data_IF_418578870457
#
_entry.id   IF_418578870457
#
_cell.length_a   1.000
_cell.length_b   1.000
_cell.length_c   1.000
_cell.angle_alpha   90.00
_cell.angle_beta   90.00
_cell.angle_gamma   90.00
#
_symmetry.space_group_name_H-M   'P 1'
#
loop_
_entity.id
_entity.type
_entity.pdbx_description
1 polymer ?
#
# COMPACT_ATOMS: atom_id res chain seq x y z
N UNK A 1 22.51 43.81 -5.12
CA UNK A 1 22.35 42.58 -5.90
C UNK A 1 20.90 41.87 -5.46
N UNK A 2 20.56 42.14 -4.07
CA UNK A 2 19.39 41.90 -3.06
C UNK A 2 17.88 42.67 -3.77
N UNK A 3 17.99 44.12 -4.22
CA UNK A 3 17.02 45.26 -4.31
C UNK A 3 17.12 45.05 -5.81
N UNK A 4 17.94 44.85 -6.31
CA UNK A 4 17.50 44.83 -8.00
C UNK A 4 16.86 43.65 -8.52
N UNK A 5 17.15 42.84 -7.70
CA UNK A 5 15.90 41.49 -7.75
C UNK A 5 14.64 41.71 -7.46
N UNK A 6 14.12 42.49 -6.31
CA UNK A 6 12.76 42.88 -5.70
C UNK A 6 12.09 43.96 -6.52
N UNK A 7 12.76 45.22 -7.06
CA UNK A 7 12.08 45.33 -8.40
C UNK A 7 11.56 45.24 -9.43
N UNK A 8 11.97 43.58 -10.06
CA UNK A 8 11.84 43.42 -11.33
C UNK A 8 10.77 42.63 -11.34
N UNK A 9 10.24 42.31 -9.46
CA UNK A 9 8.35 41.55 -9.44
C UNK A 9 7.87 41.60 -9.51
N UNK A 10 7.17 42.37 -10.80
CA UNK A 10 5.83 42.79 -10.96
C UNK A 10 4.84 41.34 -11.03
N UNK A 11 3.75 41.34 -9.63
CA UNK A 11 2.76 40.40 -9.96
C UNK A 11 1.91 39.69 -10.51
N UNK A 12 1.78 40.82 -11.90
CA UNK A 12 1.10 40.79 -13.23
C UNK A 12 1.62 39.89 -13.74
N UNK A 13 2.73 40.01 -14.17
CA UNK A 13 4.01 39.26 -14.88
C UNK A 13 4.12 38.00 -14.62
N UNK A 14 3.72 37.26 -13.68
CA UNK A 14 3.93 35.93 -13.00
C UNK A 14 2.40 35.11 -13.54
N UNK A 15 1.08 35.49 -13.49
CA UNK A 15 0.35 35.04 -14.27
C UNK A 15 0.23 35.49 -15.62
N UNK A 16 0.64 35.16 -16.46
CA UNK A 16 0.90 35.52 -18.12
C UNK A 16 2.29 34.41 -18.09
N UNK A 17 2.99 34.44 -17.44
CA UNK A 17 3.91 33.47 -17.53
C UNK A 17 3.57 31.50 -17.79
N UNK A 18 2.55 31.30 -17.09
CA UNK A 18 2.11 30.11 -16.54
C UNK A 18 0.69 29.62 -17.61
N UNK A 19 0.24 30.45 -19.01
CA UNK A 19 -0.30 30.20 -19.92
C UNK A 19 0.76 30.06 -21.12
N UNK A 20 1.80 30.87 -21.33
CA UNK A 20 2.45 30.84 -22.11
C UNK A 20 3.14 29.62 -22.27
N UNK A 21 3.85 29.29 -21.09
CA UNK A 21 4.96 28.23 -20.77
C UNK A 21 3.37 26.76 -21.41
N UNK A 22 2.56 26.76 -20.89
CA UNK A 22 1.33 25.78 -21.16
C UNK A 22 1.06 25.90 -22.65
N UNK A 23 0.98 26.82 -23.41
CA UNK A 23 0.79 26.87 -24.48
C UNK A 23 2.08 26.34 -25.61
N UNK A 24 3.10 27.29 -25.12
CA UNK A 24 4.35 26.32 -25.49
C UNK A 24 4.46 25.14 -25.78
N UNK A 25 4.46 24.25 -24.56
CA UNK A 25 4.59 22.77 -24.32
C UNK A 25 3.48 22.28 -25.39
N UNK A 26 2.23 22.34 -25.45
CA UNK A 26 1.32 22.42 -26.58
C UNK A 26 1.53 22.56 -27.74
N UNK A 27 2.63 23.24 -28.38
CA UNK A 27 3.11 23.86 -29.94
C UNK A 27 4.23 22.84 -29.57
N UNK A 28 4.54 22.38 -29.00
CA UNK A 28 5.93 21.55 -29.36
C UNK A 28 6.16 20.16 -29.34
N UNK A 29 4.54 19.58 -29.69
CA UNK A 29 3.64 18.41 -29.53
C UNK A 29 4.40 17.03 -28.71
N UNK A 30 4.47 17.93 -27.00
CA UNK A 30 4.88 17.28 -25.82
C UNK A 30 3.49 17.27 -24.54
N UNK A 31 2.62 16.93 -25.26
CA UNK A 31 1.28 16.82 -24.62
C UNK A 31 0.89 15.25 -25.20
N UNK A 32 0.84 14.67 -24.56
CA UNK A 32 1.22 13.26 -24.86
C UNK A 32 -0.07 12.75 -23.47
N UNK A 33 -1.27 11.69 -23.29
CA UNK A 33 -1.76 11.36 -22.37
C UNK A 33 -1.32 10.15 -21.69
N UNK A 34 -0.50 10.59 -20.34
CA UNK A 34 0.65 9.59 -19.79
C UNK A 34 1.49 9.81 -18.67
N UNK A 35 1.59 9.56 -17.69
CA UNK A 35 2.50 9.80 -16.79
C UNK A 35 4.37 10.25 -16.84
N UNK A 36 4.14 11.19 -17.50
CA UNK A 36 5.75 11.79 -18.20
C UNK A 36 5.79 12.21 -16.35
N UNK A 37 5.43 12.43 -15.37
CA UNK A 37 5.90 13.22 -14.77
C UNK A 37 7.37 12.27 -13.22
N UNK A 38 7.03 10.96 -13.64
CA UNK A 38 8.35 9.80 -13.40
C UNK A 38 9.79 10.32 -13.64
N UNK A 39 9.89 11.01 -15.08
CA UNK A 39 10.59 11.10 -16.00
C UNK A 39 11.37 12.71 -15.50
N UNK A 40 10.58 13.38 -14.94
CA UNK A 40 11.17 14.82 -15.00
C UNK A 40 11.62 15.09 -13.34
N UNK A 41 10.57 14.49 -12.48
CA UNK A 41 11.42 14.21 -11.24
C UNK A 41 12.40 13.57 -11.47
N UNK A 42 12.77 12.27 -12.04
CA UNK A 42 14.46 11.50 -12.16
C UNK A 42 15.09 12.64 -13.09
N UNK A 43 14.99 13.66 -13.82
CA UNK A 43 15.89 14.40 -14.94
C UNK A 43 16.06 15.74 -14.09
N UNK A 44 15.78 15.88 -12.99
CA UNK A 44 15.92 16.75 -11.89
C UNK A 44 17.00 16.34 -11.65
N UNK A 45 17.20 15.16 -10.93
CA UNK A 45 18.30 14.87 -9.75
C UNK A 45 20.05 14.53 -10.62
N UNK A 46 20.05 14.72 -11.50
CA UNK A 46 21.47 14.70 -12.40
C UNK A 46 21.92 15.79 -12.78
N UNK A 47 21.51 17.03 -12.17
CA UNK A 47 21.97 18.16 -11.87
C UNK A 47 22.55 18.46 -10.37
N UNK A 48 23.87 18.17 -10.18
CA UNK A 48 24.48 18.39 -8.70
C UNK A 48 24.58 20.17 -8.53
N UNK A 49 22.91 20.14 -7.72
CA UNK A 49 22.48 21.62 -6.80
C UNK A 49 23.02 21.47 -6.11
N UNK A 50 23.89 22.28 -4.94
CA UNK A 50 24.36 22.50 -3.85
C UNK A 50 23.10 22.42 -2.62
N UNK A 51 23.18 21.34 -1.82
CA UNK A 51 21.95 21.22 -0.60
C UNK A 51 21.36 22.69 -0.27
N UNK A 52 22.38 23.97 0.28
CA UNK A 52 21.84 24.85 0.11
C UNK A 52 20.82 25.85 -0.82
N UNK A 53 21.86 25.87 -1.90
CA UNK A 53 20.68 26.53 -3.15
C UNK A 53 19.68 25.17 -3.77
N UNK A 54 19.63 24.14 -3.56
CA UNK A 54 18.13 23.16 -3.20
C UNK A 54 17.40 23.62 -2.12
N UNK A 55 17.25 23.88 -0.55
CA UNK A 55 16.88 24.15 0.26
C UNK A 55 15.90 25.91 -0.38
N UNK A 56 17.12 26.68 -0.52
CA UNK A 56 16.98 28.24 -1.31
C UNK A 56 15.65 28.12 -2.53
N UNK A 57 15.83 27.02 -3.49
CA UNK A 57 14.61 27.11 -4.77
C UNK A 57 13.26 26.42 -4.03
N UNK A 58 13.17 25.46 -3.04
CA UNK A 58 12.38 24.64 -2.74
C UNK A 58 11.27 25.36 -1.92
N UNK A 59 12.09 26.67 -0.77
CA UNK A 59 11.73 27.32 -0.23
C UNK A 59 10.46 28.22 -0.54
N UNK A 60 11.11 28.85 -1.81
CA UNK A 60 10.73 30.56 -2.98
C UNK A 60 9.82 29.59 -3.69
N UNK A 61 10.13 28.53 -3.93
CA UNK A 61 9.28 28.03 -5.28
C UNK A 61 8.03 26.77 -4.82
N UNK A 62 8.71 26.25 -3.77
CA UNK A 62 7.40 25.08 -3.48
C UNK A 62 6.63 24.67 -2.09
N UNK A 63 6.97 26.16 -1.13
CA UNK A 63 6.47 26.67 0.13
C UNK A 63 4.77 27.34 -0.04
N UNK A 64 3.86 26.75 0.31
CA UNK A 64 2.63 28.10 0.71
C UNK A 64 3.18 29.19 1.09
N UNK A 65 2.77 30.76 0.59
CA UNK A 65 3.00 32.12 1.95
C UNK A 65 2.22 30.82 3.28
N UNK A 66 2.46 31.45 4.46
CA UNK A 66 1.86 31.43 5.82
C UNK A 66 1.97 30.07 6.55
N UNK A 67 1.08 30.13 7.67
CA UNK A 67 1.21 28.84 7.70
C UNK A 67 -0.36 28.44 8.21
N UNK A 68 -0.59 27.00 7.93
CA UNK A 68 -1.93 26.09 8.02
C UNK A 68 -2.02 25.63 9.17
N UNK A 69 -3.16 25.44 9.62
CA UNK A 69 -3.57 23.94 11.12
C UNK A 69 -3.88 23.42 10.31
N UNK A 70 -3.19 21.72 10.62
CA UNK A 70 -3.62 20.53 10.50
C UNK A 70 -3.96 19.75 11.52
N UNK A 71 -5.03 19.04 11.51
CA UNK A 71 -4.84 17.73 12.35
C UNK A 71 -4.19 16.95 12.78
N UNK A 72 -3.18 16.48 13.74
CA UNK A 72 -2.40 15.99 13.91
C UNK A 72 -2.51 14.49 13.75
N UNK A 73 -3.83 13.85 13.92
CA UNK A 73 -4.19 12.43 13.32
C UNK A 73 -4.17 12.21 11.94
N UNK A 74 -4.01 13.48 11.06
CA UNK A 74 -3.83 13.57 9.65
C UNK A 74 -2.33 13.68 9.31
N UNK A 75 -1.59 13.34 10.01
CA UNK A 75 -0.38 13.61 9.86
C UNK A 75 0.68 12.27 9.99
N UNK A 76 0.63 11.60 8.50
CA UNK A 76 1.61 10.54 8.36
C UNK A 76 3.12 11.09 8.48
N UNK A 77 4.27 9.95 9.34
CA UNK A 77 5.53 9.96 9.05
C UNK A 77 6.03 10.16 7.60
N UNK A 78 7.11 10.55 7.99
CA UNK A 78 7.60 10.77 5.88
C UNK A 78 9.34 10.80 6.20
N UNK A 79 9.55 12.11 5.34
CA UNK A 79 11.03 12.08 5.20
C UNK A 79 12.04 11.86 6.96
N UNK A 80 12.87 11.38 6.77
CA UNK A 80 13.55 10.79 8.31
C UNK A 80 14.71 10.58 7.88
N UNK A 81 15.99 10.84 8.95
CA UNK A 81 17.35 10.90 9.06
C UNK A 81 17.99 11.33 7.76
N UNK A 82 17.54 12.63 7.23
CA UNK A 82 18.28 13.32 5.95
C UNK A 82 17.08 12.36 4.60
N UNK A 83 16.65 11.37 4.73
CA UNK A 83 16.02 10.63 3.43
C UNK A 83 14.70 11.00 3.21
N UNK A 84 14.36 11.61 1.81
CA UNK A 84 12.57 11.29 1.41
C UNK A 84 12.22 10.45 2.19
N UNK A 85 10.97 10.15 2.20
CA UNK A 85 9.96 9.09 2.80
C UNK A 85 10.36 7.79 1.67
N UNK A 86 10.73 7.61 0.44
CA UNK A 86 10.75 6.94 -0.69
C UNK A 86 12.33 6.30 -0.03
N UNK A 87 13.13 7.05 -0.04
CA UNK A 87 14.26 6.77 0.11
C UNK A 87 14.84 6.46 1.21
N UNK A 88 13.98 6.46 2.36
CA UNK A 88 13.87 5.87 3.60
C UNK A 88 13.09 4.16 3.55
N UNK A 89 11.80 4.69 2.60
CA UNK A 89 11.34 3.17 2.38
C UNK A 89 12.01 2.25 1.94
N UNK A 90 13.25 2.65 0.67
CA UNK A 90 13.54 1.92 -0.38
C UNK A 90 15.20 0.98 0.44
N UNK A 91 15.61 2.16 1.40
CA UNK A 91 16.59 1.86 2.32
C UNK A 91 16.58 0.71 3.61
N UNK A 92 15.36 1.13 3.90
CA UNK A 92 14.87 0.27 5.38
C UNK A 92 13.93 -0.89 5.05
N UNK A 93 13.19 -1.12 3.75
CA UNK A 93 12.76 -2.20 3.33
C UNK A 93 11.37 -2.04 4.11
N UNK A 94 11.04 -0.37 4.50
CA UNK A 94 9.57 -0.42 5.15
C UNK A 94 8.69 0.37 4.39
N UNK A 95 7.99 -0.46 3.62
CA UNK A 95 6.91 0.06 2.57
C UNK A 95 6.18 0.87 3.22
N UNK A 96 5.53 0.65 4.13
CA UNK A 96 4.35 1.27 5.17
C UNK A 96 5.00 2.80 6.29
N UNK A 97 6.30 2.54 6.30
CA UNK A 97 6.82 3.98 7.12
C UNK A 97 5.75 5.50 6.65
N UNK A 98 6.03 5.67 5.46
CA UNK A 98 5.28 7.07 5.19
C UNK A 98 3.61 6.87 5.58
N UNK A 99 3.16 5.78 5.57
CA UNK A 99 1.76 5.20 5.41
C UNK A 99 1.17 5.21 7.05
N UNK A 100 2.54 5.47 7.75
CA UNK A 100 2.26 5.21 9.30
C UNK A 100 2.05 6.25 9.92
N UNK A 101 0.74 6.67 10.66
CA UNK A 101 0.21 7.73 11.66
C UNK A 101 1.23 8.30 12.82
N UNK A 102 1.47 9.96 12.65
CA UNK A 102 2.54 10.16 13.08
C UNK A 102 2.43 9.73 14.85
N UNK A 103 0.90 9.97 14.91
CA UNK A 103 0.75 9.86 16.42
C UNK A 103 0.33 8.41 17.01
N UNK A 104 0.87 7.34 16.25
CA UNK A 104 1.17 5.80 16.04
C UNK A 104 2.83 5.61 15.69
N UNK A 105 3.10 6.47 15.63
CA UNK A 105 4.85 7.20 15.14
C UNK A 105 5.77 6.56 16.55
N UNK A 106 6.97 5.94 16.09
CA UNK A 106 7.66 5.91 16.98
C UNK A 106 8.53 7.00 18.63
N UNK A 107 8.26 7.84 18.05
CA UNK A 107 8.39 9.23 18.43
C UNK A 107 7.33 9.39 19.22
N UNK A 108 6.13 9.25 19.46
CA UNK A 108 5.25 9.53 20.25
C UNK A 108 5.05 8.22 21.20
N UNK A 109 5.21 6.70 20.81
CA UNK A 109 5.75 5.76 21.68
C UNK A 109 6.80 5.89 22.61
N UNK A 110 7.64 6.29 22.05
CA UNK A 110 8.73 6.56 23.31
C UNK A 110 8.37 8.00 24.71
N UNK A 111 7.48 8.70 23.75
CA UNK A 111 7.33 10.08 24.79
C UNK A 111 6.09 9.76 25.91
N UNK A 112 4.95 7.97 25.38
CA UNK A 112 4.19 7.36 26.39
C UNK A 112 4.97 6.61 27.51
N UNK A 113 6.53 6.58 27.42
CA UNK A 113 6.91 5.42 28.38
C UNK A 113 7.50 6.51 29.31
N UNK A 114 6.78 5.74 30.80
CA UNK A 114 7.21 6.69 31.92
C UNK A 114 8.84 6.40 32.34
N UNK A 115 9.94 7.16 32.69
CA UNK A 115 11.11 6.33 33.23
C UNK A 115 11.48 5.43 32.33
N UNK A 116 11.70 5.32 31.55
CA UNK A 116 12.56 4.02 30.70
C UNK A 116 13.88 3.76 31.05
N UNK A 117 14.26 2.51 30.96
CA UNK A 117 15.39 2.07 31.43
C UNK A 117 16.10 1.73 30.23
N UNK A 118 17.39 2.19 29.75
CA UNK A 118 17.72 2.27 28.66
C UNK A 118 17.94 0.89 28.21
N UNK A 119 17.78 -0.14 27.82
CA UNK A 119 17.29 -1.31 27.51
C UNK A 119 15.81 -1.06 26.79
N UNK A 120 15.13 -0.68 28.16
CA UNK A 120 13.67 -0.21 27.18
C UNK A 120 13.64 1.07 26.05
N UNK A 121 14.05 1.62 26.36
CA UNK A 121 14.40 2.62 25.14
C UNK A 121 14.89 2.01 23.53
N UNK A 122 15.66 0.99 23.92
CA UNK A 122 16.68 0.37 22.85
C UNK A 122 15.37 -0.60 21.98
N UNK A 123 15.09 -1.47 22.98
CA UNK A 123 13.55 -2.35 22.53
C UNK A 123 12.47 -1.83 22.30
N UNK A 124 12.14 -0.35 22.27
CA UNK A 124 11.06 0.25 22.00
C UNK A 124 11.30 0.53 20.46
N UNK A 125 9.67 0.85 19.99
CA UNK A 125 9.41 1.14 18.32
C UNK A 125 11.08 2.35 18.00
N UNK A 126 10.79 3.50 18.69
CA UNK A 126 12.42 4.36 18.97
C UNK A 126 13.62 3.31 18.30
N UNK A 127 13.95 3.22 19.61
CA UNK A 127 15.54 2.24 19.49
C UNK A 127 15.39 1.82 18.25
N UNK A 128 14.03 0.61 17.79
CA UNK A 128 14.44 -0.24 16.40
C UNK A 128 14.57 0.47 15.24
N UNK A 129 13.68 1.95 15.11
CA UNK A 129 13.55 2.95 13.86
C UNK A 129 14.99 3.91 13.69
N UNK A 130 15.75 3.68 15.36
CA UNK A 130 17.25 4.40 14.93
C UNK A 130 18.38 4.00 14.30
N UNK A 131 18.02 2.23 15.08
CA UNK A 131 18.64 0.78 14.47
C UNK A 131 19.04 0.82 13.59
N UNK A 132 18.03 0.63 12.60
CA UNK A 132 17.61 0.97 11.32
C UNK A 132 18.45 1.94 10.12
N UNK A 133 17.78 2.57 10.87
CA UNK A 133 18.59 4.44 10.05
C UNK A 133 20.13 3.88 10.35
N UNK A 134 20.96 3.37 11.30
CA UNK A 134 22.34 3.04 11.51
C UNK A 134 22.73 2.39 10.36
N UNK A 135 21.83 1.11 10.46
CA UNK A 135 22.43 0.19 9.84
C UNK A 135 22.01 0.41 8.16
N UNK A 136 21.19 1.45 8.12
CA UNK A 136 21.22 1.51 6.01
C UNK A 136 21.64 2.75 6.21
N UNK A 137 22.01 3.33 6.69
CA UNK A 137 22.86 5.16 6.40
C UNK A 137 23.76 5.78 7.47
N UNK A 138 24.16 4.66 8.08
CA UNK A 138 25.47 5.03 9.18
C UNK A 138 25.76 5.88 10.39
N UNK A 139 24.14 6.52 10.46
CA UNK A 139 23.39 7.94 11.42
C UNK A 139 21.88 7.68 11.65
N UNK A 140 21.63 8.10 13.01
CA UNK A 140 20.15 8.31 13.13
C UNK A 140 20.51 9.97 14.13
N UNK A 141 20.19 10.61 13.57
CA UNK A 141 20.36 12.41 14.14
C UNK A 141 21.71 12.35 15.35
N UNK A 142 22.78 11.78 14.57
CA UNK A 142 24.27 11.92 15.21
C UNK A 142 24.49 11.09 15.81
N UNK A 143 23.24 10.03 16.23
CA UNK A 143 23.65 8.63 16.84
C UNK A 143 24.71 7.62 15.53
N UNK A 144 25.62 6.86 16.09
CA UNK A 144 25.96 5.93 15.44
C UNK A 144 26.28 4.32 15.92
N UNK A 145 25.48 4.28 17.34
CA UNK A 145 25.79 3.28 17.89
C UNK A 145 24.34 3.62 19.05
N UNK A 146 24.22 2.19 19.83
CA UNK A 146 23.28 2.24 21.10
C UNK A 146 23.27 3.24 22.12
N UNK A 147 24.52 3.33 22.24
CA UNK A 147 25.03 4.44 23.14
C UNK A 147 24.38 5.94 22.67
N UNK A 148 24.70 6.03 21.54
CA UNK A 148 24.33 6.98 20.44
C UNK A 148 22.44 7.34 20.77
N UNK A 149 22.14 6.29 20.58
CA UNK A 149 21.09 6.02 20.57
C UNK A 149 20.09 6.56 21.85
N UNK A 150 20.46 6.12 22.84
CA UNK A 150 20.17 5.98 24.49
C UNK A 150 20.14 7.68 24.46
N UNK A 151 21.27 7.84 24.43
CA UNK A 151 21.43 9.80 24.62
C UNK A 151 20.92 10.37 23.89
N UNK A 152 20.39 9.88 22.92
CA UNK A 152 19.14 10.41 21.71
C UNK A 152 17.90 10.85 22.61
N UNK A 153 17.78 9.59 22.84
CA UNK A 153 15.91 9.35 22.92
C UNK A 153 16.02 9.98 24.53
N UNK A 154 17.23 9.91 25.66
CA UNK A 154 16.61 10.92 27.16
C UNK A 154 16.89 12.22 26.57
N UNK A 155 17.67 12.90 25.89
CA UNK A 155 17.42 14.26 25.32
C UNK A 155 16.47 14.65 25.01
N UNK A 156 15.47 13.53 24.24
CA UNK A 156 14.77 13.85 23.75
C UNK A 156 13.13 13.68 24.63
N UNK A 157 13.28 12.94 25.67
CA UNK A 157 12.22 12.77 26.59
C UNK A 157 12.42 13.89 27.91
N UNK A 158 13.47 13.96 28.28
CA UNK A 158 13.88 15.40 29.24
C UNK A 158 13.25 16.57 28.91
N UNK A 159 12.98 16.79 27.45
CA UNK A 159 12.74 18.04 27.01
C UNK A 159 13.95 19.53 26.96
N UNK A 160 14.90 18.87 27.42
CA UNK A 160 15.92 20.15 27.47
C UNK A 160 16.69 20.37 25.88
N UNK A 161 16.98 21.42 26.11
CA UNK A 161 17.24 22.06 24.50
C UNK A 161 18.04 21.87 24.85
N UNK A 162 19.14 20.71 24.04
CA UNK A 162 20.91 20.43 23.86
C UNK A 162 21.07 20.84 22.49
N UNK A 163 22.06 20.60 22.10
CA UNK A 163 22.89 21.11 20.82
C UNK A 163 22.07 20.57 19.90
N UNK A 164 22.25 21.69 18.68
CA UNK A 164 20.84 21.22 17.56
C UNK A 164 22.02 19.52 17.10
N UNK A 165 21.03 18.30 16.90
CA UNK A 165 21.70 17.89 16.46
C UNK A 165 21.70 17.84 14.75
N UNK A 166 22.56 16.97 13.96
CA UNK A 166 22.52 16.73 12.37
C UNK A 166 21.29 16.18 11.86
N UNK A 167 20.60 17.00 11.20
CA UNK A 167 19.05 16.45 10.42
C UNK A 167 17.74 17.05 11.02
N UNK A 168 18.01 17.11 12.46
CA UNK A 168 17.40 18.04 13.42
C UNK A 168 16.94 19.50 13.24
N UNK A 169 15.79 19.88 12.62
CA UNK A 169 14.94 21.10 12.83
C UNK A 169 15.08 21.95 14.22
N UNK A 170 15.31 23.05 14.22
CA UNK A 170 15.53 23.79 15.72
C UNK A 170 13.84 24.32 15.75
N UNK A 171 13.83 24.91 16.99
CA UNK A 171 12.71 25.54 17.93
C UNK A 171 12.21 26.51 16.69
N UNK A 172 12.68 27.26 16.51
CA UNK A 172 12.26 28.48 15.30
C UNK A 172 12.28 27.72 14.24
N UNK A 173 12.55 26.84 13.43
CA UNK A 173 11.87 26.25 12.21
C UNK A 173 11.04 26.13 12.41
N UNK A 174 9.85 26.44 10.89
CA UNK A 174 8.31 25.94 10.85
C UNK A 174 8.73 24.12 10.62
N UNK A 175 7.32 23.73 11.53
CA UNK A 175 7.29 22.29 10.70
C UNK A 175 6.85 22.32 9.99
N UNK A 176 7.32 21.05 8.71
CA UNK A 176 6.95 21.36 7.14
C UNK A 176 6.31 19.66 6.56
N UNK A 177 5.68 19.81 6.08
CA UNK A 177 4.73 19.15 5.60
C UNK A 177 4.61 18.79 4.39
N UNK A 178 4.07 18.27 3.15
CA UNK A 178 3.56 17.94 1.87
C UNK A 178 1.90 17.18 1.81
N UNK A 179 1.37 17.65 1.44
CA UNK A 179 -0.59 17.35 1.36
C UNK A 179 0.22 15.76 0.27
N UNK A 180 -0.52 14.81 0.52
CA UNK A 180 -0.58 13.15 0.04
C UNK A 180 -1.49 13.51 -0.82
N UNK A 181 -1.13 12.91 -1.82
CA UNK A 181 -1.82 12.88 -3.51
C UNK A 181 -3.26 12.16 -3.02
N UNK A 182 -4.16 13.09 -3.59
CA UNK A 182 -6.23 11.90 -3.52
C UNK A 182 -6.41 11.77 -1.59
N UNK A 183 -5.60 12.37 -0.78
CA UNK A 183 -5.94 11.67 0.24
C UNK A 183 -6.20 13.24 1.06
N UNK A 184 -7.24 13.53 2.67
CA UNK A 184 -6.39 14.78 3.26
C UNK A 184 -5.90 14.33 4.77
N UNK A 185 -4.72 13.55 4.25
CA UNK A 185 -3.43 13.75 5.09
C UNK A 185 -2.13 14.53 4.15
N UNK A 186 -1.42 14.58 5.30
CA UNK A 186 -0.15 15.41 4.91
C UNK A 186 1.03 14.10 5.57
N UNK A 187 2.18 14.43 4.65
CA UNK A 187 3.13 13.37 4.70
C UNK A 187 4.14 14.79 5.66
N UNK A 188 5.10 14.21 7.03
CA UNK A 188 5.76 14.74 7.66
C UNK A 188 7.43 15.12 6.86
N UNK A 189 7.66 16.29 6.48
CA UNK A 189 9.00 16.32 5.65
C UNK A 189 10.02 16.74 6.78
N UNK A 190 9.71 17.52 7.86
CA UNK A 190 10.33 17.93 9.02
C UNK A 190 9.94 18.47 10.51
N UNK A 191 10.39 18.13 11.44
CA UNK A 191 9.86 18.43 12.62
C UNK A 191 8.97 17.55 13.45
N UNK A 192 8.85 16.42 13.02
CA UNK A 192 8.82 15.11 13.50
C UNK A 192 8.61 15.31 15.24
N UNK A 193 9.52 15.62 15.66
CA UNK A 193 10.10 15.56 17.22
C UNK A 193 9.34 16.68 17.89
N UNK A 194 8.71 17.62 17.35
CA UNK A 194 7.86 18.27 17.76
C UNK A 194 6.65 18.43 17.91
N UNK A 195 6.02 17.90 16.98
CA UNK A 195 4.46 16.93 16.58
C UNK A 195 4.45 16.08 17.62
N UNK A 196 5.42 15.27 17.77
CA UNK A 196 5.09 14.17 18.34
C UNK A 196 5.02 14.57 20.01
N UNK A 197 5.89 15.72 20.52
CA UNK A 197 6.02 16.39 21.44
C UNK A 197 4.68 17.13 21.50
N UNK A 198 3.72 17.83 20.86
CA UNK A 198 2.51 18.62 21.10
C UNK A 198 1.54 17.25 20.86
N UNK A 199 1.54 15.98 20.22
CA UNK A 199 0.52 14.88 20.02
C UNK A 199 0.52 14.13 21.65
N UNK A 200 2.05 14.23 22.29
CA UNK A 200 1.88 13.75 23.79
C UNK A 200 1.32 14.03 24.61
N UNK A 201 1.13 15.95 24.38
CA UNK A 201 0.31 16.85 25.46
C UNK A 201 -0.89 16.70 24.87
N UNK A 202 -1.73 16.11 23.90
CA UNK A 202 -2.56 16.14 23.85
C UNK A 202 -3.45 17.54 22.75
N UNK A 203 -2.22 17.68 22.44
CA UNK A 203 -3.04 18.66 21.16
C UNK A 203 -3.23 17.91 19.65
N UNK A 204 -4.36 18.30 19.39
CA UNK A 204 -5.34 17.96 18.32
C UNK A 204 -5.09 18.40 16.95
N UNK A 205 -4.41 19.70 16.94
CA UNK A 205 -3.61 20.29 15.80
C UNK A 205 -2.56 20.77 16.00
N UNK A 206 -1.93 21.08 14.84
CA UNK A 206 -0.26 22.02 14.71
C UNK A 206 -0.31 22.61 13.51
N UNK A 207 0.50 23.85 14.02
CA UNK A 207 1.12 24.70 12.85
C UNK A 207 2.07 24.42 11.89
N UNK A 208 1.27 24.52 10.85
CA UNK A 208 2.64 24.05 9.78
C UNK A 208 2.84 24.92 8.55
N UNK A 209 3.88 25.14 7.70
CA UNK A 209 4.28 25.62 6.59
C UNK A 209 3.82 24.00 5.08
N UNK A 210 2.86 24.12 4.54
CA UNK A 210 2.61 23.32 3.50
C UNK A 210 3.62 22.86 2.21
N UNK A 211 4.04 21.95 1.32
CA UNK A 211 3.81 22.59 0.32
C UNK A 211 3.13 22.76 -0.79
N UNK A 212 3.04 23.18 -1.81
CA UNK A 212 2.08 23.51 -2.90
C UNK A 212 1.86 22.25 -3.44
N UNK A 213 2.60 21.21 -3.79
CA UNK A 213 2.69 20.34 -4.58
C UNK A 213 2.62 19.19 -3.73
N UNK A 214 1.77 17.94 -4.19
CA UNK A 214 1.33 16.65 -3.19
C UNK A 214 2.31 15.97 -3.81
N UNK A 215 2.56 15.15 -2.85
CA UNK A 215 3.61 13.93 -2.97
C UNK A 215 2.90 13.33 -2.73
N UNK A 216 3.06 11.66 -3.57
CA UNK A 216 2.76 10.19 -3.38
C UNK A 216 3.32 9.75 -2.58
N UNK A 217 2.88 8.54 -1.58
CA UNK A 217 3.47 7.63 -0.67
C UNK A 217 4.12 6.34 -1.85
N UNK A 218 5.14 5.29 -0.86
CA UNK A 218 5.33 4.17 -1.78
C UNK A 218 4.44 3.01 -1.87
N UNK A 219 3.54 3.33 -0.53
CA UNK A 219 2.14 1.96 -1.20
C UNK A 219 1.51 3.10 -2.65
N UNK A 220 1.33 3.94 -2.61
CA UNK A 220 0.19 4.57 -3.55
C UNK A 220 1.34 3.99 -5.25
N UNK A 221 2.48 4.93 -5.15
CA UNK A 221 3.89 3.95 -6.29
C UNK A 221 3.45 3.33 -6.68
N UNK A 222 3.15 2.20 -5.74
CA UNK A 222 3.33 0.83 -5.72
C UNK A 222 2.04 -0.41 -6.27
N UNK A 223 1.11 0.27 -5.71
CA UNK A 223 -0.43 -0.21 -6.17
C UNK A 223 -0.45 0.35 -7.67
N UNK A 224 0.02 1.94 -8.15
CA UNK A 224 -0.23 2.40 -8.76
C UNK A 224 0.50 1.36 -10.44
N UNK A 225 1.37 0.58 -9.97
CA UNK A 225 2.50 -0.45 -11.22
C UNK A 225 1.62 -1.41 -10.76
N UNK A 226 1.12 -1.90 -10.68
CA UNK A 226 0.07 -3.02 -10.34
C UNK A 226 -0.39 -3.79 -11.94
N UNK A 227 -0.06 -4.98 -12.46
CA UNK A 227 -0.75 -4.97 -13.73
C UNK A 227 -1.93 -5.08 -14.19
N UNK A 228 -2.74 -5.49 -13.18
CA UNK A 228 -4.17 -5.28 -13.43
C UNK A 228 -4.92 -4.29 -12.99
N UNK A 229 -3.83 -3.39 -12.44
CA UNK A 229 -4.79 -1.85 -12.16
C UNK A 229 -4.93 -0.77 -13.50
N UNK A 230 -4.75 -1.00 -14.39
CA UNK A 230 -3.75 0.17 -15.47
C UNK A 230 -4.04 1.30 -14.98
N UNK A 231 -3.21 1.64 -13.81
CA UNK A 231 -3.21 2.92 -13.03
C UNK A 231 -4.48 3.81 -12.64
N UNK A 232 -5.03 2.68 -12.70
CA UNK A 232 -6.41 3.22 -11.53
C UNK A 232 -6.39 3.25 -10.38
N UNK A 233 -7.09 4.05 -9.76
CA UNK A 233 -7.08 4.16 -8.27
C UNK A 233 -8.42 3.35 -7.62
N UNK A 234 -8.06 1.60 -7.70
CA UNK A 234 -8.84 1.00 -7.06
C UNK A 234 -8.01 -0.07 -6.58
N UNK A 235 -8.98 -0.57 -4.90
CA UNK A 235 -7.65 -1.88 -4.54
C UNK A 235 -8.57 -3.10 -4.79
N UNK A 236 -8.00 -4.06 -5.37
CA UNK A 236 -8.70 -5.16 -5.61
C UNK A 236 -9.20 -5.78 -4.27
N UNK A 237 -7.99 -6.26 -3.24
CA UNK A 237 -8.06 -6.54 -2.08
C UNK A 237 -7.96 -5.36 -0.97
N UNK A 238 -8.43 -5.43 -0.10
CA UNK A 238 -8.82 -4.57 1.17
C UNK A 238 -7.39 -4.03 1.54
N UNK A 239 -7.38 -2.64 1.92
CA UNK A 239 -5.68 -2.80 2.23
C UNK A 239 -5.95 -1.76 3.31
N UNK A 240 -6.10 -1.70 4.78
CA UNK A 240 -5.79 -0.42 5.68
C UNK A 240 -4.45 0.47 5.16
N UNK A 241 -4.82 1.51 5.02
CA UNK A 241 -3.64 2.40 4.83
C UNK A 241 -4.43 3.98 4.75
N UNK A 242 -4.36 5.11 5.91
CA UNK A 242 -5.33 6.28 5.53
C UNK A 242 -4.85 7.16 4.67
N UNK A 243 -3.68 6.96 3.77
CA UNK A 243 -3.74 7.98 2.93
C UNK A 243 -4.98 7.45 1.47
N UNK A 244 -5.38 5.57 1.70
CA UNK A 244 -6.10 5.32 0.52
C UNK A 244 -7.78 5.52 0.84
N UNK A 245 -8.09 5.39 2.05
CA UNK A 245 -9.23 5.42 2.44
C UNK A 245 -10.24 5.99 1.78
N UNK A 246 -9.70 7.88 1.40
CA UNK A 246 -11.31 8.31 0.73
C UNK A 246 -10.99 8.44 -1.08
N UNK A 247 -9.73 8.28 -1.50
CA UNK A 247 -9.83 7.95 -2.97
C UNK A 247 -9.35 7.07 -3.94
N UNK A 248 -9.32 6.06 -3.13
CA UNK A 248 -9.41 4.62 -3.33
C UNK A 248 -10.22 3.72 -3.13
N UNK A 249 -11.25 3.05 -4.10
CA UNK A 249 -12.39 2.51 -4.02
C UNK A 249 -11.78 1.18 -3.78
N UNK A 250 -12.59 -0.02 -2.69
CA UNK A 250 -12.08 -1.48 -2.79
C UNK A 250 -13.22 -2.26 -4.11
N UNK A 251 -12.67 -2.65 -4.35
CA UNK A 251 -13.54 -3.61 -5.58
C UNK A 251 -14.02 -4.74 -4.86
N UNK A 252 -13.03 -5.50 -4.21
CA UNK A 252 -13.56 -7.08 -3.89
C UNK A 252 -13.36 -6.20 -2.27
N UNK A 253 -14.64 -6.71 -1.56
CA UNK A 253 -14.34 -6.86 0.31
C UNK A 253 -13.88 -7.79 0.94
N UNK A 254 -13.91 -8.91 0.21
CA UNK A 254 -13.76 -10.42 0.44
C UNK A 254 -13.62 -11.09 2.13
N UNK A 255 -14.41 -10.51 3.10
CA UNK A 255 -14.52 -10.31 4.32
C UNK A 255 -16.39 -11.15 4.45
N UNK A 256 -17.01 -10.96 3.38
CA UNK A 256 -17.85 -12.60 3.04
C UNK A 256 -17.83 -13.19 2.68
N UNK A 257 -17.00 -13.61 1.80
CA UNK A 257 -16.31 -14.53 1.36
C UNK A 257 -15.72 -15.50 2.51
N UNK A 258 -15.18 -15.02 3.01
CA UNK A 258 -14.17 -15.89 3.92
C UNK A 258 -14.81 -16.04 4.84
N UNK A 259 -16.14 -15.52 5.58
CA UNK A 259 -16.99 -15.83 6.46
C UNK A 259 -17.65 -17.11 5.80
N UNK A 260 -18.22 -17.26 5.22
CA UNK A 260 -18.50 -18.33 4.26
C UNK A 260 -17.45 -19.63 4.25
N UNK A 261 -16.70 -19.29 3.46
CA UNK A 261 -15.31 -20.45 3.91
C UNK A 261 -15.07 -20.62 4.89
N UNK A 262 -15.19 -20.14 5.84
CA UNK A 262 -14.61 -20.61 7.30
C UNK A 262 -15.63 -21.25 7.89
N UNK A 263 -17.06 -20.42 8.15
CA UNK A 263 -18.01 -21.48 8.52
C UNK A 263 -18.24 -22.53 7.52
N UNK A 264 -18.22 -23.12 6.22
CA UNK A 264 -18.15 -24.41 5.75
C UNK A 264 -16.75 -25.36 6.45
N UNK A 265 -15.87 -24.64 6.78
CA UNK A 265 -14.54 -25.60 7.07
C UNK A 265 -14.56 -26.08 8.28
N UNK A 266 -15.40 -25.04 9.28
CA UNK A 266 -15.65 -25.21 10.54
C UNK A 266 -16.52 -26.48 10.41
N UNK A 267 -17.60 -26.60 10.02
CA UNK A 267 -18.56 -27.48 10.19
C UNK A 267 -18.62 -28.92 9.55
N UNK A 268 -17.31 -28.57 8.49
CA UNK A 268 -16.90 -30.04 7.97
C UNK A 268 -15.45 -30.47 8.65
N UNK A 269 -15.05 -29.58 10.01
CA UNK A 269 -13.93 -30.37 10.51
C UNK A 269 -12.42 -30.15 9.88
N UNK A 270 -12.78 -29.03 8.81
CA UNK A 270 -11.47 -29.14 7.57
C UNK A 270 -10.38 -27.95 8.37
N UNK A 271 -9.21 -28.56 8.61
CA UNK A 271 -8.03 -28.28 8.79
C UNK A 271 -6.81 -28.82 7.72
N UNK A 272 -5.70 -27.88 8.01
CA UNK A 272 -4.21 -28.18 7.32
C UNK A 272 -3.71 -27.21 6.24
N UNK A 273 -3.45 -27.88 5.37
CA UNK A 273 -2.58 -26.90 4.01
C UNK A 273 -3.79 -26.08 3.59
N UNK A 274 -3.34 -24.63 3.06
CA UNK A 274 -4.26 -24.13 2.33
C UNK A 274 -3.76 -23.05 0.91
N UNK A 275 -3.89 -23.11 -0.19
CA UNK A 275 -3.75 -22.49 -1.21
C UNK A 275 -4.52 -21.75 -2.02
N UNK A 276 -4.12 -20.25 -1.85
CA UNK A 276 -4.81 -19.37 -2.86
C UNK A 276 -4.15 -19.26 -4.22
N UNK A 277 -4.70 -19.73 -5.34
CA UNK A 277 -4.64 -19.43 -6.64
C UNK A 277 -5.15 -18.35 -7.39
N UNK A 278 -4.35 -17.61 -7.67
CA UNK A 278 -4.41 -16.13 -8.36
C UNK A 278 -4.53 -14.96 -6.77
N UNK A 279 -3.61 -14.87 -6.35
CA UNK A 279 -4.09 -14.22 -4.57
C UNK A 279 -3.76 -13.25 -4.23
N UNK A 280 -3.69 -12.35 -5.90
CA UNK A 280 -3.47 -10.98 -5.83
C UNK A 280 -2.67 -10.45 -4.82
N UNK A 281 -3.01 -9.66 -3.94
CA UNK A 281 -2.47 -8.87 -2.61
C UNK A 281 -1.98 -9.99 -1.66
N UNK A 282 -2.83 -11.30 -1.59
CA UNK A 282 -2.62 -12.36 -0.64
C UNK A 282 -3.55 -12.15 1.27
N UNK A 283 -4.20 -11.49 0.45
CA UNK A 283 -5.70 -11.01 2.04
C UNK A 283 -5.93 -12.40 2.21
N UNK A 284 -6.64 -13.15 0.89
CA UNK A 284 -6.93 -14.88 1.90
C UNK A 284 -5.87 -15.26 2.49
N UNK A 285 -4.49 -15.59 2.02
CA UNK A 285 -3.52 -16.25 2.04
C UNK A 285 -3.54 -15.88 3.91
N UNK A 286 -3.19 -14.09 4.24
CA UNK A 286 -3.53 -13.95 5.45
C UNK A 286 -3.83 -14.15 6.54
N UNK A 287 -6.03 -14.12 6.15
CA UNK A 287 -6.80 -14.20 6.28
C UNK A 287 -7.11 -15.70 7.16
N UNK A 288 -6.71 -16.63 5.97
CA UNK A 288 -6.64 -17.78 6.28
C UNK A 288 -5.18 -18.69 7.66
N UNK A 289 -4.39 -17.77 7.51
CA UNK A 289 -2.88 -17.90 8.03
C UNK A 289 -3.40 -17.90 10.20
N UNK A 290 -3.98 -16.68 9.75
CA UNK A 290 -4.91 -16.47 11.08
C UNK A 290 -5.72 -17.58 11.70
N UNK A 291 -6.76 -18.20 10.93
CA UNK A 291 -7.59 -19.03 11.23
C UNK A 291 -7.24 -20.51 11.52
N UNK A 292 -5.47 -20.47 11.51
CA UNK A 292 -4.40 -21.93 11.33
C UNK A 292 -4.25 -22.70 10.28
N UNK A 293 -4.25 -22.23 8.78
CA UNK A 293 -4.00 -22.88 8.23
C UNK A 293 -2.47 -22.86 7.43
N UNK A 294 -1.79 -23.59 7.24
CA UNK A 294 -0.93 -23.42 6.47
C UNK A 294 -0.98 -22.84 5.08
N UNK A 295 -0.97 -21.76 5.38
CA UNK A 295 -1.60 -21.26 4.39
C UNK A 295 -0.92 -20.29 2.74
N UNK A 296 -0.92 -20.67 1.78
CA UNK A 296 0.11 -20.02 0.42
C UNK A 296 -0.51 -19.63 -0.20
N UNK A 297 -0.14 -18.57 -0.88
CA UNK A 297 -0.15 -18.13 -2.13
C UNK A 297 0.61 -18.31 -3.92
N UNK A 298 -0.56 -18.22 -4.88
CA UNK A 298 0.10 -17.85 -5.75
C UNK A 298 -0.39 -16.79 -6.65
N UNK A 299 0.40 -16.16 -7.66
CA UNK A 299 0.54 -14.66 -8.12
C UNK A 299 1.47 -14.52 -9.07
N UNK A 300 0.75 -14.74 -10.22
CA UNK A 300 1.78 -13.73 -11.35
C UNK A 300 2.13 -12.41 -11.61
N UNK A 301 1.70 -11.21 -11.10
CA UNK A 301 2.67 -10.02 -10.58
C UNK A 301 3.70 -10.09 -9.37
N UNK A 302 4.62 -10.19 -9.80
CA UNK A 302 5.68 -10.11 -8.91
C UNK A 302 5.98 -9.28 -7.89
N UNK A 303 5.07 -7.97 -7.64
CA UNK A 303 4.37 -6.68 -7.13
C UNK A 303 3.55 -7.16 -5.79
N UNK A 304 2.74 -8.80 -6.14
CA UNK A 304 2.27 -9.09 -4.98
C UNK A 304 3.00 -9.28 -3.54
N UNK A 305 4.75 -9.99 -4.32
CA UNK A 305 5.08 -10.13 -3.14
C UNK A 305 5.73 -9.25 -1.92
N UNK A 306 5.64 -8.12 -2.39
CA UNK A 306 6.58 -6.94 -1.60
C UNK A 306 5.33 -6.27 -0.98
N UNK A 307 4.44 -6.53 -1.61
CA UNK A 307 2.82 -5.19 -1.36
C UNK A 307 2.23 -6.38 0.23
N UNK A 308 2.26 -7.74 -0.52
CA UNK A 308 1.52 -8.92 0.80
C UNK A 308 2.63 -8.63 2.25
N UNK A 309 3.76 -8.75 1.66
CA UNK A 309 4.51 -8.79 3.34
C UNK A 309 4.51 -7.57 3.80
N UNK A 310 4.23 -6.46 3.52
CA UNK A 310 4.57 -4.84 3.60
C UNK A 310 2.91 -4.90 4.79
N UNK A 311 2.21 -5.16 3.66
CA UNK A 311 0.22 -4.92 4.15
C UNK A 311 -0.39 -6.17 5.20
N UNK A 312 -0.10 -7.21 4.64
CA UNK A 312 -0.13 -8.31 5.76
C UNK A 312 0.01 -9.24 6.62
N UNK A 313 1.59 -8.79 6.42
CA UNK A 313 2.72 -9.56 7.45
C UNK A 313 3.30 -11.02 6.87
N UNK A 314 2.98 -10.97 5.33
CA UNK A 314 3.15 -12.42 4.90
C UNK A 314 4.74 -12.93 5.11
N UNK A 315 4.92 -13.97 4.99
CA UNK A 315 6.33 -14.47 5.29
C UNK A 315 6.78 -14.76 3.70
N UNK A 316 8.16 -14.37 3.64
CA UNK A 316 9.29 -14.78 2.55
C UNK A 316 9.11 -16.10 1.82
N UNK A 317 8.40 -15.85 0.70
CA UNK A 317 8.41 -17.35 0.00
C UNK A 317 7.26 -18.10 -0.09
N UNK A 318 6.06 -16.89 0.85
CA UNK A 318 4.66 -17.09 1.70
C UNK A 318 3.46 -17.50 0.01
N UNK A 319 4.01 -16.39 -0.62
CA UNK A 319 3.45 -15.92 -1.98
C UNK A 319 4.65 -16.45 -2.89
N UNK A 320 4.01 -17.17 -3.98
CA UNK A 320 5.04 -17.81 -5.08
C UNK A 320 4.74 -16.90 -6.04
N UNK A 321 5.41 -16.96 -7.33
CA UNK A 321 5.98 -15.51 -8.16
C UNK A 321 5.36 -16.75 -9.12
N UNK A 322 4.60 -16.86 -10.15
CA UNK A 322 4.41 -16.86 -11.33
C UNK A 322 2.99 -17.55 -12.21
N UNK A 323 3.08 -17.78 -13.05
CA UNK A 323 1.73 -18.59 -13.81
C UNK A 323 0.75 -19.47 -13.42
N UNK A 324 -0.28 -19.31 -13.06
CA UNK A 324 -1.35 -20.56 -11.53
C UNK A 324 -1.29 -22.09 -12.51
N UNK A 325 -1.33 -21.55 -14.20
CA UNK A 325 -1.47 -23.09 -15.04
C UNK A 325 -0.22 -23.98 -14.98
N UNK A 326 0.77 -23.07 -14.72
CA UNK A 326 2.46 -23.62 -14.86
C UNK A 326 2.31 -24.30 -13.77
N UNK A 327 2.51 -23.20 -12.80
CA UNK A 327 2.83 -24.30 -11.14
C UNK A 327 1.54 -24.81 -10.83
N UNK A 328 0.64 -25.05 -11.06
CA UNK A 328 -0.23 -26.35 -10.90
C UNK A 328 -0.47 -27.31 -11.97
N UNK A 329 0.59 -27.27 -13.07
CA UNK A 329 0.78 -28.26 -13.76
C UNK A 329 2.11 -29.15 -13.60
N UNK A 330 3.08 -28.48 -12.94
CA UNK A 330 3.88 -29.17 -12.85
C UNK A 330 4.13 -29.36 -10.98
N UNK A 331 2.89 -29.09 -10.27
CA UNK A 331 3.24 -29.69 -8.83
C UNK A 331 2.02 -30.83 -8.35
N UNK A 332 3.28 -31.62 -8.15
CA UNK A 332 2.59 -32.85 -7.84
C UNK A 332 1.82 -32.85 -6.09
N UNK A 333 2.13 -31.18 -5.47
CA UNK A 333 1.41 -31.14 -4.25
C UNK A 333 -0.03 -30.92 -4.13
N UNK A 334 -0.41 -31.61 -2.92
CA UNK A 334 -2.29 -31.45 -2.58
C UNK A 334 -2.16 -31.28 -1.66
N UNK A 335 -3.52 -30.20 -1.83
CA UNK A 335 -4.01 -28.76 -0.29
C UNK A 335 -4.70 -29.66 0.11
N UNK A 336 -5.35 -29.43 1.70
CA UNK A 336 -6.63 -29.82 2.23
C UNK A 336 -7.51 -28.83 1.88
N UNK A 337 -7.20 -27.19 1.58
CA UNK A 337 -8.15 -26.64 0.77
C UNK A 337 -7.80 -25.83 -0.64
N UNK A 338 -7.85 -25.65 -1.42
CA UNK A 338 -7.49 -24.96 -2.26
C UNK A 338 -8.87 -23.19 -2.52
N UNK A 339 -8.23 -22.29 -3.09
CA UNK A 339 -8.91 -21.07 -3.51
C UNK A 339 -8.67 -21.13 -4.49
N UNK A 340 -9.66 -20.69 -5.72
CA UNK A 340 -9.78 -19.40 -7.32
C UNK A 340 -10.54 -18.76 -7.24
N UNK A 341 -10.28 -17.40 -6.77
CA UNK A 341 -10.90 -16.25 -6.68
C UNK A 341 -10.84 -15.56 -8.02
N UNK A 342 -12.13 -15.70 -9.07
CA UNK A 342 -12.50 -14.83 -9.97
C UNK A 342 -10.65 -14.91 -11.45
N UNK A 343 -10.92 -16.16 -11.46
CA UNK A 343 -9.76 -16.55 -12.46
C UNK A 343 -10.74 -16.80 -13.87
N UNK A 344 -11.37 -17.95 -13.23
CA UNK A 344 -12.01 -18.79 -14.26
C UNK A 344 -13.04 -18.13 -15.72
N UNK A 345 -12.97 -17.35 -15.76
CA UNK A 345 -13.87 -16.39 -16.90
C UNK A 345 -12.99 -15.72 -17.63
N UNK A 346 -11.14 -15.73 -17.00
CA UNK A 346 -10.44 -15.28 -17.97
C UNK A 346 -10.39 -16.31 -19.14
N UNK A 347 -10.36 -17.97 -18.67
CA UNK A 347 -10.17 -18.98 -19.43
C UNK A 347 -11.49 -19.19 -20.44
N UNK A 348 -12.76 -19.16 -19.81
CA UNK A 348 -13.60 -18.98 -20.51
C UNK A 348 -14.12 -17.73 -22.03
N UNK A 349 -13.59 -16.87 -21.24
CA UNK A 349 -12.99 -15.82 -22.18
C UNK A 349 -12.08 -15.57 -23.49
N UNK A 350 -11.07 -16.82 -23.00
CA UNK A 350 -10.01 -17.32 -24.34
C UNK A 350 -9.09 -16.92 -23.86
N UNK A 351 -8.70 -15.59 -23.06
CA UNK A 351 -7.56 -15.43 -22.18
C UNK A 351 -6.18 -16.03 -21.88
N UNK A 352 -7.13 -17.41 -20.91
CA UNK A 352 -6.05 -18.25 -20.41
C UNK A 352 -5.02 -18.88 -20.99
N UNK A 353 -4.13 -19.67 -20.96
CA UNK A 353 -3.13 -20.59 -21.64
C UNK A 353 -4.12 -21.96 -21.65
N UNK A 354 -4.75 -21.87 -21.31
CA UNK A 354 -5.56 -23.41 -21.36
C UNK A 354 -6.97 -23.29 -21.32
N UNK A 355 -7.81 -24.27 -21.99
CA UNK A 355 -9.37 -23.63 -22.08
C UNK A 355 -9.82 -23.78 -20.50
N UNK A 356 -11.04 -23.85 -20.16
CA UNK A 356 -11.73 -23.48 -18.73
C UNK A 356 -12.10 -25.03 -17.61
N UNK A 357 -12.07 -26.31 -19.08
CA UNK A 357 -12.16 -27.34 -18.28
C UNK A 357 -10.70 -27.96 -18.02
N UNK A 358 -9.48 -27.28 -18.18
CA UNK A 358 -8.17 -27.80 -18.11
C UNK A 358 -7.36 -27.32 -16.92
N UNK A 359 -8.07 -25.67 -16.68
CA UNK A 359 -8.10 -24.71 -15.83
C UNK A 359 -8.28 -25.76 -14.21
N UNK A 360 -9.95 -25.92 -14.41
CA UNK A 360 -10.71 -26.61 -13.21
C UNK A 360 -10.07 -28.19 -13.06
N UNK A 361 -9.66 -29.00 -14.55
CA UNK A 361 -8.93 -30.11 -13.57
C UNK A 361 -8.07 -30.18 -13.07
N UNK A 362 -7.14 -29.02 -13.34
CA UNK A 362 -6.02 -28.59 -12.30
C UNK A 362 -5.91 -28.46 -11.30
N UNK A 363 -7.22 -27.56 -10.82
CA UNK A 363 -7.87 -27.06 -9.58
C UNK A 363 -8.09 -28.50 -8.62
N UNK A 364 -8.65 -29.09 -9.65
CA UNK A 364 -9.54 -30.45 -8.82
C UNK A 364 -8.00 -31.53 -8.15
N UNK A 365 -7.30 -31.37 -9.57
CA UNK A 365 -5.88 -32.33 -8.60
C UNK A 365 -5.27 -31.94 -7.81
N UNK A 366 -5.54 -30.78 -7.35
CA UNK A 366 -4.74 -29.76 -6.42
C UNK A 366 -5.10 -29.65 -5.14
N UNK A 367 -6.16 -30.06 -5.15
CA UNK A 367 -7.08 -29.92 -4.08
C UNK A 367 -7.30 -31.46 -3.22
N UNK A 368 -7.29 -31.17 -1.97
CA UNK A 368 -7.77 -32.72 -1.18
C UNK A 368 -8.97 -33.11 -0.55
N UNK A 369 -9.59 -31.88 0.27
CA UNK A 369 -10.74 -31.85 0.38
C UNK A 369 -11.84 -30.93 0.49
N UNK A 370 -11.36 -29.66 -0.13
CA UNK A 370 -12.38 -28.38 -0.14
C UNK A 370 -11.60 -27.63 -0.92
N UNK A 371 -12.16 -27.11 -2.67
CA UNK A 371 -12.32 -26.27 -3.35
C UNK A 371 -13.03 -24.88 -3.18
N UNK A 372 -12.70 -23.87 -3.01
CA UNK A 372 -13.56 -22.43 -2.96
C UNK A 372 -13.44 -21.72 -4.09
N UNK A 373 -14.49 -21.47 -5.15
CA UNK A 373 -14.43 -20.95 -6.30
C UNK A 373 -15.58 -19.99 -6.67
N UNK A 374 -15.11 -18.72 -7.05
CA UNK A 374 -15.98 -17.76 -7.53
C UNK A 374 -15.36 -17.58 -9.05
N UNK A 375 -16.09 -16.88 -10.02
CA UNK A 375 -16.02 -16.51 -11.11
C UNK A 375 -16.78 -15.50 -11.84
N UNK A 376 -16.28 -14.80 -13.05
CA UNK A 376 -17.36 -13.81 -13.79
C UNK A 376 -18.23 -14.41 -14.28
N UNK A 377 -19.93 -13.56 -14.21
CA UNK A 377 -21.12 -14.04 -14.10
C UNK A 377 -21.91 -13.39 -15.39
N UNK A 378 -22.63 -13.75 -15.65
CA UNK A 378 -23.77 -13.30 -16.95
C UNK A 378 -24.67 -12.38 -15.95
N UNK A 379 -25.06 -11.89 -15.08
CA UNK A 379 -25.80 -10.51 -14.25
C UNK A 379 -24.28 -9.92 -14.15
N UNK A 380 -23.38 -9.65 -14.20
CA UNK A 380 -22.32 -8.49 -14.34
C UNK A 380 -22.68 -8.07 -15.27
N UNK A 381 -22.96 -6.33 -15.73
CA UNK A 381 -23.16 -5.11 -16.90
C UNK A 381 -21.83 -5.61 -17.76
N UNK A 382 -20.74 -5.91 -17.15
CA UNK A 382 -19.29 -5.85 -17.78
C UNK A 382 -19.17 -6.98 -18.65
N UNK A 383 -20.07 -8.25 -18.06
CA UNK A 383 -20.01 -9.50 -18.86
C UNK A 383 -21.02 -10.05 -19.64
N UNK A 384 -22.10 -9.56 -19.29
CA UNK A 384 -23.75 -9.82 -19.85
C UNK A 384 -23.73 -10.59 -21.67
N UNK A 385 -22.79 -10.24 -22.24
CA UNK A 385 -22.86 -10.65 -23.80
C UNK A 385 -21.61 -11.49 -23.36
N UNK A 386 -20.46 -11.34 -22.98
CA UNK A 386 -19.03 -12.50 -23.46
C UNK A 386 -19.24 -13.45 -22.09
N UNK A 387 -19.80 -13.74 -21.32
CA UNK A 387 -20.38 -14.63 -20.57
C UNK A 387 -21.77 -15.32 -20.15
N UNK A 388 -22.78 -15.00 -21.83
CA UNK A 388 -23.90 -15.44 -21.97
C UNK A 388 -24.36 -17.13 -21.44
N UNK A 389 -24.95 -17.55 -20.48
CA UNK A 389 -25.15 -18.59 -19.86
C UNK A 389 -24.11 -18.83 -19.15
N UNK A 390 -23.30 -18.16 -18.77
CA UNK A 390 -22.60 -18.61 -17.00
C UNK A 390 -23.27 -17.74 -16.10
N UNK A 391 -24.43 -18.74 -14.86
CA UNK A 391 -24.79 -18.16 -14.05
C UNK A 391 -24.33 -19.33 -13.10
N UNK A 392 -24.99 -19.07 -11.92
CA UNK A 392 -24.99 -19.85 -10.86
C UNK A 392 -25.12 -21.72 -11.10
N UNK A 393 -26.29 -21.53 -11.70
CA UNK A 393 -26.43 -23.05 -12.40
C UNK A 393 -25.52 -23.51 -12.74
N UNK A 394 -25.40 -23.34 -14.18
CA UNK A 394 -24.35 -23.92 -15.49
C UNK A 394 -22.93 -23.64 -14.43
N UNK A 395 -22.98 -23.13 -13.81
CA UNK A 395 -21.27 -22.92 -13.45
C UNK A 395 -20.96 -24.05 -12.44
N UNK A 396 -21.92 -24.50 -11.09
CA UNK A 396 -22.49 -25.56 -10.87
C UNK A 396 -22.20 -26.88 -11.52
N UNK A 397 -23.25 -27.17 -12.87
CA UNK A 397 -23.15 -28.55 -13.24
C UNK A 397 -21.41 -28.13 -14.25
N UNK A 398 -20.89 -27.35 -14.37
CA UNK A 398 -19.91 -27.29 -14.92
C UNK A 398 -18.75 -27.78 -14.10
N UNK A 399 -18.71 -27.68 -13.11
CA UNK A 399 -17.81 -28.38 -12.11
C UNK A 399 -18.13 -29.28 -11.87
N UNK A 400 -19.33 -29.46 -11.35
CA UNK A 400 -19.82 -31.55 -11.56
C UNK A 400 -19.54 -32.61 -13.02
N UNK A 401 -19.27 -31.29 -13.80
CA UNK A 401 -18.93 -32.42 -15.59
C UNK A 401 -17.15 -32.46 -14.92
N UNK A 402 -16.54 -31.66 -14.60
CA UNK A 402 -15.06 -31.34 -14.96
C UNK A 402 -14.21 -31.57 -13.85
N UNK A 403 -14.89 -32.26 -11.93
CA UNK A 403 -14.24 -32.23 -11.37
C UNK A 403 -14.66 -33.56 -10.70
N UNK A 404 -13.33 -34.04 -9.37
CA UNK A 404 -13.78 -35.14 -8.89
C UNK A 404 -14.60 -35.18 -7.62
N UNK A 405 -15.20 -33.68 -7.48
CA UNK A 405 -15.86 -33.80 -6.11
C UNK A 405 -16.99 -34.54 -5.88
N UNK A 406 -17.20 -34.71 -4.51
CA UNK A 406 -18.59 -35.15 -4.63
C UNK A 406 -19.72 -34.76 -4.25
N UNK A 407 -19.73 -33.03 -3.43
CA UNK A 407 -21.24 -32.52 -3.73
C UNK A 407 -19.95 -30.66 -4.49
N UNK A 408 -21.07 -30.14 -4.98
CA UNK A 408 -20.83 -28.81 -5.02
C UNK A 408 -22.11 -28.01 -4.66
N UNK A 409 -21.65 -27.29 -3.41
CA UNK A 409 -22.47 -26.79 -2.81
C UNK A 409 -22.32 -24.91 -3.26
N UNK A 410 -23.29 -24.37 -3.52
CA UNK A 410 -23.50 -22.88 -3.43
C UNK A 410 -23.73 -22.16 -2.34
N UNK A 411 -22.72 -21.45 -1.83
CA UNK A 411 -22.57 -20.60 -0.79
C UNK A 411 -23.19 -19.16 -0.64
N UNK A 412 -23.79 -19.09 -2.21
CA UNK A 412 -24.41 -17.43 -2.34
C UNK A 412 -23.32 -16.61 -2.87
N UNK A 413 -24.37 -15.30 -3.37
CA UNK A 413 -23.59 -14.28 -3.96
C UNK A 413 -22.55 -13.54 -3.24
N UNK A 414 -21.65 -12.77 -3.10
CA UNK A 414 -20.76 -11.90 -3.02
C UNK A 414 -21.30 -10.66 -2.79
N UNK A 415 -20.98 -9.80 -1.59
CA UNK A 415 -21.56 -9.00 -1.10
C UNK A 415 -20.73 -7.26 -1.53
N UNK A 416 -20.30 -7.42 -3.17
CA UNK A 416 -19.64 -6.41 -3.41
C UNK A 416 -20.18 -5.37 -4.35
N UNK A 417 -21.98 -5.87 -4.68
CA UNK A 417 -22.72 -5.27 -5.76
C UNK A 417 -22.92 -3.55 -5.17
N UNK A 418 -21.96 -2.66 -4.77
CA UNK A 418 -22.31 -1.63 -4.22
C UNK A 418 -21.64 -0.71 -5.47
N UNK A 419 -22.25 0.70 -5.15
CA UNK A 419 -21.86 2.01 -5.88
C UNK A 419 -19.87 2.19 -5.49
N UNK A 420 -18.96 2.31 -6.74
CA UNK A 420 -19.82 2.49 -8.14
C UNK A 420 -19.56 1.03 -9.10
N UNK A 421 -19.66 -0.37 -8.45
CA UNK A 421 -19.72 -1.27 -8.69
C UNK A 421 -21.34 -2.55 -8.89
N UNK A 422 -22.20 -1.28 -8.69
CA UNK A 422 -23.78 -1.98 -8.25
C UNK A 422 -24.45 -2.75 -9.08
N UNK A 423 -23.88 -2.90 -10.76
CA UNK A 423 -24.28 -3.53 -11.50
C UNK A 423 -23.10 -4.88 -11.85
N UNK A 424 -22.02 -5.07 -11.13
CA UNK A 424 -20.79 -5.41 -11.65
C UNK A 424 -20.56 -6.66 -10.47
N UNK A 425 -21.32 -7.12 -9.44
CA UNK A 425 -20.78 -7.83 -8.81
C UNK A 425 -22.25 -8.99 -8.39
N UNK A 426 -22.03 -9.46 -7.04
CA UNK A 426 -23.17 -10.47 -7.06
C UNK A 426 -22.50 -12.03 -7.81
N UNK A 427 -20.96 -12.38 -7.44
CA UNK A 427 -20.69 -13.51 -7.89
C UNK A 427 -20.81 -14.33 -6.91
N UNK A 428 -21.72 -15.85 -6.95
CA UNK A 428 -21.85 -17.06 -6.21
C UNK A 428 -20.59 -17.54 -6.12
N UNK A 429 -19.76 -17.86 -4.37
CA UNK A 429 -19.12 -18.07 -4.78
C UNK A 429 -19.69 -20.15 -3.99
N UNK A 430 -18.71 -21.33 -4.66
CA UNK A 430 -18.85 -22.18 -4.75
C UNK A 430 -18.04 -22.94 -3.78
N UNK A 431 -18.21 -24.33 -3.14
CA UNK A 431 -17.58 -24.60 -2.30
C UNK A 431 -17.77 -26.44 -2.94
N UNK A 432 -16.37 -27.00 -3.85
CA UNK A 432 -16.65 -28.50 -3.98
C UNK A 432 -16.01 -29.39 -3.26
N UNK A 433 -16.63 -30.31 -2.64
CA UNK A 433 -16.27 -30.95 -1.35
C UNK A 433 -15.87 -32.61 -1.78
N UNK A 434 -14.60 -33.25 -0.89
CA UNK A 434 -14.18 -34.50 -0.98
C UNK A 434 -14.27 -35.21 0.26
N UNK A 435 -15.64 -35.95 -0.04
CA UNK A 435 -15.85 -36.84 1.28
C UNK A 435 -14.75 -37.82 2.02
#
# INVERSE_FOLDING_TARGET
MLDEVRRNLNPQKLRSGGRRAKQALRKAGMASAGPVYGRLADAGRSVPIPPKARVVVSTLVLRRPGHVTVPIDRLLVGAQAGWTAREFAERTDDLLWPSTRLVDGPHVDLLRLTDPTDEEILASPYGRLARRCIDAGGRYFGATDDAGIVAGARSFLSGEEGERRPEQSGRLDPVLVAPVRGSDYYQVLDGHHRLARAAARGETTARVVTKWLPVTTPLQDLLLRMSWLDGTKELYQPIDAPELAKSWTTVRRCTDRLEKMVKLLAERGVTGSYIDVASCYGWFVAEMGKAGFDAQGVERDPLAVPLGKAVYGLREGQIGTGDAVELLAYSDRVYDVVSCFSLLHHFVLGRGSVGPEALVKLLDRATGKVLFLDTGQENEAWFRTSLEGWNAESIADFLRRHTTFDEIIDLGPDDDAHPPYADNYGRHLFACVRT
#
